data_IF_831568462893
#
_entry.id   IF_831568462893
#
_cell.length_a   1.000
_cell.length_b   1.000
_cell.length_c   1.000
_cell.angle_alpha   90.00
_cell.angle_beta   90.00
_cell.angle_gamma   90.00
#
_symmetry.space_group_name_H-M   'P 1'
#
loop_
_entity.id
_entity.type
_entity.pdbx_description
1 polymer ?
#
# COMPACT_ATOMS: atom_id res chain seq x y z
N UNK A 1 -26.98 -30.27 -0.64
CA UNK A 1 -28.03 -31.31 0.59
C UNK A 1 -27.39 -31.06 2.03
N UNK A 2 -25.82 -31.75 1.94
CA UNK A 2 -24.98 -32.20 3.00
C UNK A 2 -24.84 -31.10 4.17
N UNK A 3 -24.49 -29.68 4.13
CA UNK A 3 -24.15 -28.48 4.23
C UNK A 3 -25.75 -28.12 5.00
N UNK A 4 -27.01 -28.38 4.25
CA UNK A 4 -28.24 -27.54 5.27
C UNK A 4 -28.52 -28.68 5.95
N UNK A 5 -27.81 -29.94 6.00
CA UNK A 5 -28.34 -31.01 6.95
C UNK A 5 -27.43 -31.02 7.76
N UNK A 6 -26.11 -30.58 7.88
CA UNK A 6 -25.36 -30.08 8.94
C UNK A 6 -25.90 -28.69 9.65
N UNK A 7 -26.13 -28.10 9.16
CA UNK A 7 -26.44 -26.73 9.97
C UNK A 7 -27.78 -27.10 10.51
N UNK A 8 -28.84 -27.65 10.30
CA UNK A 8 -29.85 -27.63 10.87
C UNK A 8 -29.56 -28.73 12.11
N UNK A 9 -28.72 -29.71 12.28
CA UNK A 9 -28.64 -30.49 13.27
C UNK A 9 -27.37 -29.73 14.42
N UNK A 10 -26.56 -28.75 14.09
CA UNK A 10 -26.11 -27.58 14.91
C UNK A 10 -26.82 -26.56 15.36
N UNK A 11 -28.12 -26.48 14.97
CA UNK A 11 -29.41 -25.18 15.37
C UNK A 11 -30.00 -25.94 16.19
N UNK A 12 -30.07 -27.02 16.12
CA UNK A 12 -31.57 -28.21 16.32
C UNK A 12 -32.34 -27.98 15.80
N UNK A 13 -32.54 -27.25 14.85
CA UNK A 13 -34.05 -27.44 14.04
C UNK A 13 -34.59 -28.47 12.84
N UNK A 14 -35.63 -28.80 13.14
CA UNK A 14 -36.07 -30.26 12.07
C UNK A 14 -35.94 -30.04 10.97
N UNK A 15 -35.53 -30.85 10.54
CA UNK A 15 -34.52 -30.72 8.74
C UNK A 15 -35.79 -30.67 8.03
N UNK A 16 -35.88 -29.00 7.23
CA UNK A 16 -36.97 -29.17 6.64
C UNK A 16 -36.59 -29.86 5.33
N UNK A 17 -38.03 -30.63 4.67
CA UNK A 17 -38.31 -31.72 2.96
C UNK A 17 -37.84 -30.00 2.14
N UNK A 18 -36.67 -30.45 1.51
CA UNK A 18 -36.32 -29.72 0.32
C UNK A 18 -35.97 -30.60 -0.43
N UNK A 19 -36.97 -30.59 -1.85
CA UNK A 19 -36.46 -30.95 -2.97
C UNK A 19 -36.37 -30.01 -3.83
N UNK A 20 -35.87 -30.82 -5.17
CA UNK A 20 -35.47 -29.67 -6.25
C UNK A 20 -36.82 -29.23 -6.85
N UNK A 21 -37.90 -29.99 -6.51
CA UNK A 21 -38.88 -29.01 -6.88
C UNK A 21 -39.91 -27.74 -6.27
N UNK A 22 -39.37 -28.21 -5.07
CA UNK A 22 -39.68 -26.68 -3.96
C UNK A 22 -38.80 -25.23 -4.56
N UNK A 23 -37.71 -25.21 -4.35
CA UNK A 23 -37.09 -24.70 -5.07
C UNK A 23 -37.57 -24.19 -6.23
N UNK A 24 -38.02 -24.79 -7.31
CA UNK A 24 -38.09 -24.18 -8.53
C UNK A 24 -40.10 -23.24 -7.94
N UNK A 25 -40.58 -24.01 -7.30
CA UNK A 25 -41.75 -22.99 -6.32
C UNK A 25 -41.56 -21.76 -5.78
N UNK A 26 -39.85 -21.37 -5.16
CA UNK A 26 -39.76 -20.54 -4.03
C UNK A 26 -38.72 -19.51 -5.27
N UNK A 27 -38.89 -19.56 -6.68
CA UNK A 27 -38.20 -18.73 -7.36
C UNK A 27 -39.59 -18.65 -8.41
N UNK A 28 -40.61 -18.83 -8.56
CA UNK A 28 -41.79 -18.41 -9.12
C UNK A 28 -42.88 -17.48 -8.34
N UNK A 29 -43.12 -18.18 -6.99
CA UNK A 29 -44.36 -17.46 -6.55
C UNK A 29 -44.54 -17.67 -5.46
N UNK A 30 -43.97 -18.43 -5.03
CA UNK A 30 -44.21 -18.81 -2.93
C UNK A 30 -42.67 -18.30 -2.12
N UNK A 31 -43.19 -17.78 -1.22
CA UNK A 31 -41.98 -17.14 -0.62
C UNK A 31 -42.08 -18.42 0.88
N UNK A 32 -40.66 -18.76 0.70
CA UNK A 32 -40.50 -19.98 2.24
C UNK A 32 -40.97 -19.50 3.41
N UNK A 33 -41.38 -20.04 4.54
CA UNK A 33 -41.43 -20.38 5.43
C UNK A 33 -40.57 -19.39 6.45
N UNK A 34 -40.62 -18.32 7.48
CA UNK A 34 -39.38 -17.94 7.96
C UNK A 34 -38.35 -18.32 8.74
N UNK A 35 -38.90 -19.86 9.09
CA UNK A 35 -37.69 -20.68 9.71
C UNK A 35 -36.99 -20.99 8.57
N UNK A 36 -37.24 -21.56 7.28
CA UNK A 36 -36.63 -21.65 6.33
C UNK A 36 -35.82 -20.16 5.15
N UNK A 37 -36.46 -19.38 5.13
CA UNK A 37 -35.64 -18.08 5.28
C UNK A 37 -34.26 -17.82 6.33
N UNK A 38 -34.43 -18.25 7.46
CA UNK A 38 -33.35 -18.19 8.62
C UNK A 38 -32.33 -19.10 7.86
N UNK A 39 -32.31 -20.47 7.62
CA UNK A 39 -31.89 -21.59 7.27
C UNK A 39 -30.87 -21.12 5.96
N UNK A 40 -31.73 -20.44 4.72
CA UNK A 40 -31.11 -20.42 3.60
C UNK A 40 -30.22 -18.89 3.89
N UNK A 41 -30.45 -17.84 4.74
CA UNK A 41 -29.82 -16.90 5.37
C UNK A 41 -28.42 -17.37 5.70
N UNK A 42 -28.32 -18.50 6.76
CA UNK A 42 -27.02 -18.76 7.29
C UNK A 42 -26.49 -19.93 6.19
N UNK A 43 -26.84 -20.24 5.54
CA UNK A 43 -26.49 -21.38 4.55
C UNK A 43 -25.45 -20.56 3.63
N UNK A 44 -26.07 -19.61 3.09
CA UNK A 44 -25.40 -18.28 2.13
C UNK A 44 -24.99 -17.25 2.95
N UNK A 45 -24.68 -17.50 4.21
CA UNK A 45 -24.45 -16.24 4.75
C UNK A 45 -24.43 -14.63 4.41
N UNK A 46 -25.71 -14.68 3.90
CA UNK A 46 -26.37 -13.25 3.35
C UNK A 46 -27.72 -12.83 4.28
N UNK A 47 -28.69 -12.00 4.01
CA UNK A 47 -29.90 -11.52 4.36
C UNK A 47 -30.84 -12.30 3.58
N UNK A 48 -32.00 -11.96 4.08
CA UNK A 48 -33.97 -12.63 3.53
C UNK A 48 -33.11 -11.23 2.68
N UNK A 49 -33.30 -10.15 2.46
CA UNK A 49 -33.23 -9.13 1.15
C UNK A 49 -32.50 -9.32 -0.43
N UNK A 50 -31.36 -9.81 -0.17
CA UNK A 50 -30.17 -10.12 -0.90
C UNK A 50 -30.14 -11.11 -1.62
N UNK A 51 -31.32 -12.31 -0.87
CA UNK A 51 -31.53 -13.56 -1.50
C UNK A 51 -33.15 -13.19 -2.05
N UNK A 52 -33.36 -12.28 -1.75
CA UNK A 52 -35.26 -11.68 -2.62
C UNK A 52 -36.45 -12.16 -1.89
N UNK A 53 -36.12 -12.87 -0.60
CA UNK A 53 -36.99 -13.57 -0.09
C UNK A 53 -37.94 -12.14 0.67
N UNK A 54 -37.37 -11.13 0.71
CA UNK A 54 -37.96 -10.51 1.73
C UNK A 54 -37.75 -8.77 1.23
N UNK A 55 -38.93 -7.97 1.01
CA UNK A 55 -38.88 -7.06 0.36
C UNK A 55 -38.20 -6.01 1.60
N UNK A 56 -36.93 -5.29 0.49
CA UNK A 56 -36.28 -4.05 1.86
C UNK A 56 -37.43 -3.32 1.70
N UNK A 57 -37.95 -2.99 3.41
CA UNK A 57 -38.62 -1.99 4.07
C UNK A 57 -37.71 -1.24 4.55
N UNK A 58 -36.69 -0.66 4.08
CA UNK A 58 -36.00 -0.07 4.24
C UNK A 58 -35.88 1.54 3.75
N UNK A 59 -36.73 1.16 2.55
CA UNK A 59 -36.68 2.33 1.40
C UNK A 59 -38.20 2.95 1.54
N UNK A 60 -39.19 2.62 2.51
CA UNK A 60 -40.73 3.42 2.17
C UNK A 60 -40.85 3.68 3.67
N UNK A 61 -39.85 3.59 5.33
CA UNK A 61 -40.36 4.48 5.95
C UNK A 61 -40.03 5.84 6.12
N UNK A 62 -41.30 5.89 5.75
CA UNK A 62 -42.09 7.47 6.59
C UNK A 62 -41.83 7.41 7.93
N UNK A 63 -40.84 7.98 8.80
CA UNK A 63 -40.42 8.07 9.90
C UNK A 63 -41.69 8.52 10.86
N UNK A 64 -42.38 7.74 11.56
CA UNK A 64 -43.38 8.40 12.14
C UNK A 64 -42.53 9.12 13.25
N UNK A 65 -42.15 10.47 13.64
CA UNK A 65 -41.46 10.92 14.53
C UNK A 65 -42.78 10.64 16.51
N UNK A 66 -42.42 9.60 16.97
CA UNK A 66 -43.07 9.90 18.42
C UNK A 66 -42.21 11.06 19.26
N UNK A 67 -43.06 11.93 19.27
CA UNK A 67 -42.24 13.33 20.09
C UNK A 67 -41.70 12.62 21.10
N UNK A 68 -40.47 12.52 22.19
CA UNK A 68 -39.95 12.39 23.21
C UNK A 68 -40.34 13.86 24.43
N UNK A 69 -41.11 13.81 25.52
CA UNK A 69 -41.22 14.35 26.18
C UNK A 69 -39.82 15.16 26.83
N UNK A 70 -39.20 16.58 27.11
CA UNK A 70 -38.44 16.94 27.80
C UNK A 70 -38.38 16.62 29.05
N UNK A 71 -37.82 16.30 30.05
CA UNK A 71 -37.72 15.92 31.74
C UNK A 71 -37.03 17.25 32.02
N UNK A 72 -37.01 18.04 33.47
CA UNK A 72 -36.79 19.16 33.80
C UNK A 72 -35.07 18.63 34.49
N UNK A 73 -34.06 19.51 33.96
CA UNK A 73 -32.62 20.46 34.61
C UNK A 73 -32.17 19.80 35.86
N UNK A 74 -30.85 20.36 35.19
CA UNK A 74 -30.02 21.33 36.37
C UNK A 74 -28.71 21.42 35.47
N UNK A 75 -28.82 23.21 36.50
CA UNK A 75 -27.25 23.70 35.95
C UNK A 75 -26.23 23.27 37.27
N UNK A 76 -25.50 23.48 36.58
CA UNK A 76 -24.46 23.79 37.61
C UNK A 76 -23.30 24.21 36.81
N UNK A 77 -22.64 25.83 37.13
CA UNK A 77 -21.36 26.56 36.53
C UNK A 77 -20.95 25.88 37.10
N UNK A 78 -19.44 25.52 36.35
CA UNK A 78 -18.09 26.00 36.60
C UNK A 78 -17.79 26.43 35.61
N UNK A 79 -16.48 27.19 36.07
CA UNK A 79 -15.52 28.16 35.60
C UNK A 79 -14.52 27.48 35.09
N UNK A 80 -13.73 27.47 33.99
CA UNK A 80 -12.77 27.30 33.43
C UNK A 80 -11.36 28.12 32.70
N UNK A 81 -10.15 28.43 33.89
CA UNK A 81 -9.81 29.06 33.18
C UNK A 81 -8.70 28.41 32.18
N UNK A 82 -7.35 29.41 31.59
CA UNK A 82 -7.39 28.65 30.37
C UNK A 82 -5.59 27.97 30.64
N UNK A 83 -5.29 26.67 30.59
CA UNK A 83 -3.89 26.29 30.53
C UNK A 83 -4.21 25.85 29.12
N UNK A 84 -2.73 26.69 28.72
CA UNK A 84 -1.97 26.20 27.49
C UNK A 84 -0.93 24.92 27.69
N UNK A 85 -1.86 24.11 26.63
CA UNK A 85 -0.68 23.26 26.10
C UNK A 85 -0.28 22.85 24.68
N UNK A 86 0.77 22.78 24.41
CA UNK A 86 1.50 22.46 22.93
C UNK A 86 1.31 20.91 22.96
N UNK A 87 0.94 20.48 22.23
CA UNK A 87 1.51 19.38 21.72
C UNK A 87 0.78 18.15 21.57
N UNK A 88 -0.29 17.95 20.85
CA UNK A 88 -0.58 16.03 20.67
C UNK A 88 -1.73 16.47 19.21
N UNK A 89 -0.73 16.49 17.32
CA UNK A 89 -1.48 16.21 16.43
C UNK A 89 -1.40 14.65 16.54
N UNK A 90 -2.45 14.20 17.92
CA UNK A 90 -2.98 12.64 17.06
C UNK A 90 -4.38 13.36 15.87
N UNK A 91 -3.95 13.00 15.04
CA UNK A 91 -5.03 12.76 13.87
C UNK A 91 -5.94 11.52 14.04
N UNK A 92 -6.80 11.66 15.03
CA UNK A 92 -7.94 11.38 15.03
C UNK A 92 -8.87 11.51 14.16
N UNK A 93 -9.28 10.51 13.07
CA UNK A 93 -9.93 11.09 12.01
C UNK A 93 -11.50 11.79 12.56
N UNK A 94 -11.62 12.83 12.54
CA UNK A 94 -12.54 13.42 13.32
C UNK A 94 -13.79 12.82 12.78
N UNK A 95 -14.73 12.01 13.50
CA UNK A 95 -15.74 11.20 13.14
C UNK A 95 -17.00 11.76 12.55
N UNK A 96 -16.76 13.13 12.52
CA UNK A 96 -17.72 13.81 11.80
C UNK A 96 -16.90 13.87 10.08
N UNK A 97 -15.53 14.16 10.30
CA UNK A 97 -15.28 14.18 8.44
C UNK A 97 -15.46 12.76 8.52
N UNK A 98 -15.33 11.61 8.78
CA UNK A 98 -15.38 10.20 8.43
C UNK A 98 -17.28 10.28 7.94
N UNK A 99 -17.62 10.38 8.96
CA UNK A 99 -19.68 10.40 8.68
C UNK A 99 -19.25 11.61 7.27
N UNK A 100 -19.17 12.37 7.26
CA UNK A 100 -19.35 13.77 5.88
C UNK A 100 -19.17 12.97 5.09
N UNK A 101 -17.61 11.62 4.72
CA UNK A 101 -17.02 11.37 3.98
C UNK A 101 -17.59 10.30 3.31
N UNK A 102 -18.20 9.25 4.41
CA UNK A 102 -19.29 8.09 4.10
C UNK A 102 -20.67 9.14 3.70
N UNK A 103 -21.07 9.44 3.50
CA UNK A 103 -22.44 10.23 3.40
C UNK A 103 -22.43 10.91 2.12
N UNK A 104 -21.14 11.52 1.94
CA UNK A 104 -21.19 12.22 0.41
C UNK A 104 -20.65 10.60 -0.75
N UNK A 105 -19.65 9.85 -0.56
CA UNK A 105 -19.57 8.60 -1.08
C UNK A 105 -21.25 7.76 -1.39
N UNK A 106 -22.21 7.68 -0.62
CA UNK A 106 -23.34 7.51 -0.44
C UNK A 106 -24.37 7.90 -1.73
N UNK A 107 -23.99 9.29 -1.59
CA UNK A 107 -25.12 10.27 -2.67
C UNK A 107 -24.02 10.26 -3.86
N UNK A 108 -23.23 10.04 -3.89
CA UNK A 108 -22.26 10.00 -4.93
C UNK A 108 -22.82 8.40 -5.79
N UNK A 109 -22.65 7.18 -4.92
CA UNK A 109 -23.31 6.34 -5.57
C UNK A 109 -24.27 6.17 -6.15
N UNK A 110 -25.21 6.83 -4.94
CA UNK A 110 -26.82 6.90 -5.64
C UNK A 110 -26.76 7.58 -6.74
N UNK A 111 -26.57 8.53 -6.89
CA UNK A 111 -26.41 9.63 -8.39
C UNK A 111 -25.88 9.21 -9.68
N UNK A 112 -25.23 7.83 -9.51
CA UNK A 112 -24.61 6.96 -10.58
C UNK A 112 -25.01 5.44 -10.90
N UNK A 113 -26.44 5.57 -10.36
CA UNK A 113 -27.05 4.27 -10.29
C UNK A 113 -26.92 3.49 -11.22
N UNK A 114 -26.48 3.70 -12.72
CA UNK A 114 -26.57 2.54 -13.54
C UNK A 114 -25.53 1.92 -14.48
N UNK A 115 -24.42 2.89 -14.67
CA UNK A 115 -23.42 3.09 -15.44
C UNK A 115 -22.15 3.81 -14.80
N UNK A 116 -20.64 3.98 -14.82
CA UNK A 116 -19.82 4.82 -13.91
C UNK A 116 -20.18 6.09 -15.40
N UNK A 117 -20.49 7.18 -14.96
CA UNK A 117 -20.50 8.42 -15.76
C UNK A 117 -19.08 8.82 -15.69
N UNK A 118 -19.03 9.88 -17.03
CA UNK A 118 -17.24 10.66 -16.85
C UNK A 118 -17.21 11.22 -16.00
N UNK A 119 -17.86 12.13 -15.55
CA UNK A 119 -17.79 12.77 -13.93
C UNK A 119 -17.50 11.98 -13.08
N UNK A 120 -17.90 10.94 -12.67
CA UNK A 120 -17.68 9.58 -11.13
C UNK A 120 -16.12 9.01 -11.85
N UNK A 121 -15.63 9.19 -13.05
CA UNK A 121 -14.67 8.00 -13.78
C UNK A 121 -13.80 9.26 -13.12
N UNK A 122 -13.72 10.45 -13.43
CA UNK A 122 -12.99 11.18 -12.97
C UNK A 122 -12.69 11.95 -11.59
N UNK A 123 -13.75 11.48 -10.72
CA UNK A 123 -13.75 12.18 -9.31
C UNK A 123 -13.04 10.34 -8.72
N UNK A 124 -12.89 9.61 -9.50
CA UNK A 124 -12.12 7.80 -9.15
C UNK A 124 -10.69 8.61 -9.03
N UNK A 125 -10.29 9.19 -10.74
CA UNK A 125 -9.09 9.52 -11.02
C UNK A 125 -8.46 10.11 -9.98
N UNK A 126 -9.11 11.11 -9.48
CA UNK A 126 -8.51 12.32 -8.61
C UNK A 126 -8.56 11.95 -7.44
N UNK A 127 -8.63 10.97 -6.91
CA UNK A 127 -9.15 9.94 -5.88
C UNK A 127 -7.80 9.04 -5.85
N UNK A 128 -7.77 8.20 -6.64
CA UNK A 128 -6.29 7.63 -6.80
C UNK A 128 -5.05 8.71 -7.09
N UNK A 129 -5.31 9.61 -7.83
CA UNK A 129 -4.13 11.00 -8.05
C UNK A 129 -3.69 11.25 -6.17
N UNK A 130 -4.94 11.76 -5.51
CA UNK A 130 -4.72 11.95 -4.27
C UNK A 130 -4.15 10.93 -2.91
N UNK A 131 -4.51 9.54 -3.16
CA UNK A 131 -3.69 8.51 -2.88
C UNK A 131 -2.02 8.12 -3.12
N UNK A 132 -1.54 8.75 -4.50
CA UNK A 132 -0.47 8.75 -4.77
C UNK A 132 -0.04 10.02 -4.29
N UNK A 133 -0.11 10.74 -4.29
CA UNK A 133 0.73 12.24 -3.14
C UNK A 133 1.12 12.02 -1.82
N UNK A 134 -0.18 11.32 -1.50
CA UNK A 134 -0.36 11.26 0.41
C UNK A 134 0.46 10.06 0.45
N UNK A 135 0.42 9.08 -0.14
CA UNK A 135 1.18 7.94 -0.21
C UNK A 135 2.93 8.26 0.30
N UNK A 136 3.50 8.67 -0.30
CA UNK A 136 4.93 9.02 0.28
C UNK A 136 5.06 9.44 1.71
N UNK A 137 4.17 10.50 2.33
CA UNK A 137 4.48 11.34 3.33
C UNK A 137 3.26 10.31 4.11
N UNK A 138 2.18 9.74 3.97
CA UNK A 138 1.88 8.76 5.04
C UNK A 138 2.45 7.93 5.37
N UNK A 139 2.68 7.41 6.87
CA UNK A 139 2.92 5.69 7.43
C UNK A 139 2.09 4.82 6.90
N UNK A 140 2.43 4.02 6.50
CA UNK A 140 2.33 3.18 5.53
C UNK A 140 0.85 2.11 6.29
N UNK A 141 0.23 1.64 7.66
CA UNK A 141 -0.41 1.18 8.30
C UNK A 141 -1.59 2.13 7.85
N UNK A 142 -1.58 3.31 7.76
CA UNK A 142 -2.38 4.55 8.23
C UNK A 142 -3.18 4.53 6.49
N UNK A 143 -1.94 4.34 5.90
CA UNK A 143 -2.63 4.42 4.08
C UNK A 143 -2.86 3.53 3.96
N UNK A 144 -3.01 1.99 3.77
CA UNK A 144 -3.48 1.01 4.34
C UNK A 144 -5.35 1.10 4.08
N UNK A 145 -5.62 1.44 5.48
CA UNK A 145 -6.88 1.52 5.28
C UNK A 145 -7.91 2.59 4.02
N UNK A 146 -7.10 3.50 3.76
CA UNK A 146 -7.67 4.50 2.98
C UNK A 146 -7.70 3.55 1.25
N UNK A 147 -6.59 3.08 1.06
CA UNK A 147 -6.05 1.98 -0.64
C UNK A 147 -7.23 1.29 -0.21
N UNK A 148 -7.22 0.91 0.82
CA UNK A 148 -8.59 -0.54 0.78
C UNK A 148 -9.78 -0.12 0.75
N UNK A 149 -10.41 1.35 1.08
CA UNK A 149 -11.95 1.79 0.86
C UNK A 149 -11.50 1.90 -0.66
N UNK A 150 -10.63 2.81 -1.10
CA UNK A 150 -10.84 3.24 -2.96
C UNK A 150 -10.98 1.99 -3.53
N UNK A 151 -10.01 0.94 -3.22
CA UNK A 151 -9.85 -0.55 -4.32
C UNK A 151 -11.64 -0.95 -4.19
N UNK A 152 -12.63 -1.17 -2.93
CA UNK A 152 -13.20 -1.32 -3.06
C UNK A 152 -14.57 -0.63 -3.89
N UNK A 153 -14.47 0.63 -3.76
CA UNK A 153 -14.94 1.27 -4.63
C UNK A 153 -15.04 0.98 -6.30
N UNK A 154 -13.32 1.22 -6.11
CA UNK A 154 -13.33 0.72 -7.81
C UNK A 154 -13.64 -0.93 -8.17
N UNK A 155 -13.97 -1.49 -6.88
CA UNK A 155 -14.05 -2.77 -7.82
C UNK A 155 -15.53 -3.22 -7.63
N UNK A 156 -16.34 -2.15 -7.01
CA UNK A 156 -18.07 -2.25 -7.04
C UNK A 156 -18.32 -1.59 -8.65
N UNK A 157 -17.69 -0.82 -8.92
CA UNK A 157 -17.90 -0.41 -10.48
C UNK A 157 -17.63 -1.26 -11.35
N UNK A 158 -16.41 -1.52 -11.39
CA UNK A 158 -15.82 -2.95 -12.21
C UNK A 158 -16.58 -4.45 -12.32
N UNK A 159 -17.36 -4.22 -11.47
CA UNK A 159 -18.45 -5.86 -11.02
C UNK A 159 -19.23 -5.88 -12.11
N UNK A 160 -19.89 -4.34 -12.22
CA UNK A 160 -20.84 -4.20 -13.40
C UNK A 160 -20.66 -4.04 -14.92
N UNK A 161 -21.74 -4.91 -15.90
CA UNK A 161 -21.25 -4.08 -17.26
C UNK A 161 -20.47 -2.59 -17.66
N UNK A 162 -19.40 -2.39 -17.78
CA UNK A 162 -18.89 -1.08 -18.30
C UNK A 162 -18.63 -1.46 -19.74
N UNK A 163 -18.84 -0.12 -20.27
CA UNK A 163 -18.13 0.68 -21.97
C UNK A 163 -16.59 -0.02 -21.26
N UNK A 164 -15.50 -0.40 -22.35
CA UNK A 164 -14.16 -0.88 -22.93
C UNK A 164 -13.38 -0.03 -22.24
N UNK A 165 -13.34 1.04 -22.75
CA UNK A 165 -12.46 2.35 -22.50
C UNK A 165 -12.71 2.70 -20.52
N UNK A 166 -14.16 2.90 -19.77
CA UNK A 166 -14.13 2.75 -18.80
C UNK A 166 -14.00 1.67 -18.08
N UNK A 167 -13.54 0.28 -18.90
CA UNK A 167 -13.12 -0.72 -18.03
C UNK A 167 -11.39 -0.68 -18.03
N UNK A 168 -10.98 -0.70 -19.04
CA UNK A 168 -9.72 -0.68 -19.21
C UNK A 168 -9.10 0.53 -17.96
N UNK A 169 -9.98 1.79 -17.90
CA UNK A 169 -9.80 2.78 -16.92
C UNK A 169 -9.66 2.29 -15.25
N UNK A 170 -10.84 1.38 -14.90
CA UNK A 170 -10.97 0.97 -13.76
C UNK A 170 -9.82 -0.14 -13.45
N UNK A 171 -9.48 -0.79 -14.39
CA UNK A 171 -8.19 -1.72 -14.51
C UNK A 171 -6.77 -1.26 -14.13
N UNK A 172 -6.79 0.09 -14.96
CA UNK A 172 -5.49 1.04 -14.31
C UNK A 172 -5.46 1.33 -13.32
N UNK A 173 -6.67 1.84 -12.71
CA UNK A 173 -7.12 2.23 -11.22
C UNK A 173 -6.37 1.40 -10.22
N UNK A 174 -7.15 0.09 -10.15
CA UNK A 174 -6.75 -1.30 -9.35
C UNK A 174 -5.34 -1.77 -9.88
N UNK A 175 -4.91 -1.67 -10.79
CA UNK A 175 -3.20 -1.93 -10.70
C UNK A 175 -2.25 -1.16 -10.10
N UNK A 176 -2.44 0.61 -10.43
CA UNK A 176 -2.20 1.22 -9.23
C UNK A 176 -2.68 1.51 -7.65
N UNK A 177 -3.43 0.95 -7.22
CA UNK A 177 -3.77 1.01 -5.82
C UNK A 177 -3.73 -0.38 -5.32
N UNK A 178 -3.47 -1.35 -5.78
CA UNK A 178 -3.32 -2.76 -5.88
C UNK A 178 -1.41 -2.55 -5.52
N UNK A 179 -1.03 -2.10 -6.49
CA UNK A 179 0.92 -1.74 -6.08
C UNK A 179 0.80 -0.95 -4.90
N UNK A 180 0.41 0.01 -4.76
CA UNK A 180 0.77 0.66 -3.42
C UNK A 180 0.37 -0.16 -2.03
N UNK A 181 -0.92 -0.92 -2.14
CA UNK A 181 -1.26 -1.83 -0.73
C UNK A 181 0.17 -2.39 -0.91
N UNK A 182 0.35 -3.65 -1.76
CA UNK A 182 1.55 -4.40 -1.91
C UNK A 182 2.97 -4.09 -1.35
N UNK A 183 3.13 -2.35 -1.59
CA UNK A 183 4.61 -1.70 -1.37
C UNK A 183 4.24 -1.57 0.44
N UNK A 184 3.23 -0.84 0.43
CA UNK A 184 2.65 -0.69 2.44
C UNK A 184 3.04 -2.08 2.67
N UNK A 185 2.51 -2.89 2.51
CA UNK A 185 2.53 -4.40 3.17
C UNK A 185 4.24 -4.98 2.94
N UNK A 186 4.88 -4.28 2.43
CA UNK A 186 6.34 -4.73 2.26
C UNK A 186 7.04 -4.22 2.95
N UNK A 187 6.36 -2.83 3.17
CA UNK A 187 7.48 -1.99 4.37
C UNK A 187 6.75 -2.37 5.49
N UNK A 188 6.16 -2.64 5.67
CA UNK A 188 5.14 -3.10 7.17
C UNK A 188 5.76 -5.22 7.63
N UNK A 189 6.94 -5.31 6.50
CA UNK A 189 7.22 -6.64 6.82
C UNK A 189 6.24 -7.94 6.40
N UNK A 190 4.94 -7.61 5.83
CA UNK A 190 4.04 -8.95 5.55
C UNK A 190 4.25 -9.16 3.89
N UNK A 191 5.49 -9.65 3.85
CA UNK A 191 5.82 -10.73 2.66
C UNK A 191 4.41 -11.78 1.53
N UNK A 192 4.07 -12.10 2.31
CA UNK A 192 3.29 -13.40 1.26
C UNK A 192 1.86 -12.17 1.44
N UNK A 193 1.15 -11.31 2.02
CA UNK A 193 0.45 -10.54 1.59
C UNK A 193 0.64 -9.96 0.66
N UNK A 194 2.74 -8.98 0.23
CA UNK A 194 2.38 -8.02 -0.25
C UNK A 194 3.03 -9.14 -1.75
N UNK A 195 3.68 -10.04 -1.84
CA UNK A 195 3.42 -11.02 -2.85
C UNK A 195 2.19 -11.48 -3.44
N UNK A 196 1.15 -11.41 -2.99
CA UNK A 196 -0.42 -11.73 -3.34
C UNK A 196 -0.82 -10.28 -4.26
N UNK A 197 -0.81 -9.49 -3.24
CA UNK A 197 -1.13 -8.21 -3.94
C UNK A 197 0.24 -7.78 -5.24
N UNK A 198 1.08 -7.99 -5.40
CA UNK A 198 1.34 -7.80 -6.50
C UNK A 198 1.19 -8.27 -7.68
N UNK A 199 0.55 -9.63 -7.17
CA UNK A 199 0.26 -10.76 -7.88
C UNK A 199 -1.22 -10.01 -8.87
N UNK A 200 -2.23 -9.61 -7.98
CA UNK A 200 -3.14 -8.68 -7.92
C UNK A 200 -3.10 -7.53 -9.17
N UNK A 201 -2.35 -6.87 -8.54
CA UNK A 201 -1.32 -5.51 -9.68
C UNK A 201 -1.08 -5.73 -10.69
N UNK A 202 -0.42 -6.83 -10.96
CA UNK A 202 -0.02 -7.73 -12.06
C UNK A 202 -1.40 -8.34 -13.10
N UNK A 203 -2.00 -8.90 -12.25
CA UNK A 203 -3.61 -9.00 -13.61
C UNK A 203 -3.96 -8.08 -13.74
N UNK A 204 -4.49 -6.96 -13.16
CA UNK A 204 -4.96 -5.54 -13.43
C UNK A 204 -4.26 -4.87 -14.35
N UNK A 205 -2.84 -4.88 -14.28
CA UNK A 205 -1.80 -3.86 -15.36
C UNK A 205 -1.95 -4.73 -16.29
N UNK A 206 -1.63 -6.09 -16.46
CA UNK A 206 -2.02 -6.74 -17.81
C UNK A 206 -3.66 -6.94 -18.36
N UNK A 207 -4.66 -6.89 -17.76
CA UNK A 207 -5.99 -6.33 -18.24
C UNK A 207 -6.08 -5.33 -18.62
N UNK A 208 -5.54 -4.45 -18.23
CA UNK A 208 -5.45 -2.88 -19.02
C UNK A 208 -5.19 -2.88 -20.18
N UNK A 209 -4.17 -3.37 -20.28
CA UNK A 209 -3.13 -3.35 -21.73
C UNK A 209 -1.96 -2.72 -21.53
N UNK A 210 -1.65 -1.52 -20.54
CA UNK A 210 -1.34 -0.48 -21.05
C UNK A 210 0.21 -0.59 -20.20
N UNK A 211 1.11 -0.53 -21.66
CA UNK A 211 2.54 -1.12 -21.52
C UNK A 211 3.42 -0.52 -20.31
N UNK A 212 2.64 0.99 -20.04
CA UNK A 212 3.70 1.97 -18.94
C UNK A 212 3.52 1.19 -17.52
N UNK A 213 1.73 1.19 -16.90
CA UNK A 213 1.59 0.41 -16.02
C UNK A 213 2.23 -0.89 -16.03
N UNK A 214 2.18 -1.39 -17.26
CA UNK A 214 2.46 -3.77 -16.69
C UNK A 214 4.12 -3.34 -16.33
N UNK A 215 5.25 -2.55 -16.86
CA UNK A 215 6.37 -1.97 -16.24
C UNK A 215 6.67 -1.40 -15.48
N UNK A 216 5.63 -0.94 -14.90
CA UNK A 216 6.08 -0.36 -13.42
C UNK A 216 5.32 -0.80 -12.53
N UNK A 217 3.94 -1.73 -12.67
CA UNK A 217 3.89 -2.81 -11.60
C UNK A 217 5.42 -3.75 -11.14
N UNK A 218 6.02 -4.03 -12.45
CA UNK A 218 6.96 -5.20 -12.34
C UNK A 218 8.04 -4.89 -11.43
N UNK A 219 8.80 -3.19 -11.83
CA UNK A 219 10.11 -2.69 -11.47
C UNK A 219 9.54 -2.26 -10.15
N UNK A 220 8.16 -2.51 -9.42
CA UNK A 220 7.95 -2.08 -8.05
C UNK A 220 7.73 -3.28 -7.38
N UNK A 221 7.24 -4.37 -8.58
CA UNK A 221 7.43 -5.76 -7.67
C UNK A 221 8.75 -6.47 -7.14
N UNK A 222 9.73 -5.61 -8.09
CA UNK A 222 11.01 -6.03 -7.75
C UNK A 222 12.10 -5.69 -6.29
N UNK A 223 11.38 -4.40 -5.57
CA UNK A 223 11.45 -4.03 -4.42
C UNK A 223 11.34 -4.99 -3.65
N UNK A 224 10.69 -6.23 -3.93
CA UNK A 224 10.30 -7.35 -2.29
C UNK A 224 11.36 -7.97 -2.40
N UNK A 225 12.03 -8.50 -3.66
CA UNK A 225 12.96 -9.53 -3.23
C UNK A 225 14.56 -8.86 -3.28
N UNK A 226 14.30 -7.24 -3.32
CA UNK A 226 15.48 -6.72 -3.45
C UNK A 226 15.84 -6.15 -1.85
N UNK A 227 14.64 -6.60 -0.80
CA UNK A 227 14.47 -6.01 0.46
C UNK A 227 14.89 -7.60 1.32
N UNK A 228 14.20 -8.69 0.60
CA UNK A 228 13.75 -9.33 1.56
C UNK A 228 13.90 -11.16 0.97
N UNK A 229 14.25 -10.95 -0.25
CA UNK A 229 14.00 -12.22 -0.96
C UNK A 229 15.35 -12.84 -1.76
N UNK A 230 15.56 -13.51 -2.77
CA UNK A 230 16.68 -14.02 -3.86
C UNK A 230 16.68 -12.70 -4.83
N UNK A 231 18.07 -12.01 -4.89
CA UNK A 231 18.48 -10.76 -5.25
C UNK A 231 18.29 -11.01 -7.04
N UNK A 232 18.56 -12.26 -7.32
CA UNK A 232 18.51 -12.87 -9.17
C UNK A 232 16.73 -12.29 -9.39
N UNK A 233 15.52 -12.82 -8.34
CA UNK A 233 14.24 -12.47 -8.57
C UNK A 233 14.13 -10.64 -8.81
N UNK A 234 14.77 -9.93 -8.00
CA UNK A 234 14.77 -8.79 -8.18
C UNK A 234 15.23 -8.21 -9.53
N UNK A 235 16.71 -8.61 -9.91
CA UNK A 235 17.43 -8.17 -10.88
C UNK A 235 16.23 -8.59 -12.37
N UNK A 236 15.56 -9.83 -12.43
CA UNK A 236 14.82 -10.24 -13.59
C UNK A 236 13.14 -9.55 -13.51
N UNK A 237 12.45 -9.11 -12.68
CA UNK A 237 11.82 -8.34 -12.53
C UNK A 237 12.10 -7.16 -12.63
N UNK A 238 13.37 -6.13 -12.59
CA UNK A 238 13.47 -4.86 -13.49
C UNK A 238 13.89 -5.28 -14.58
N UNK A 239 15.10 -6.08 -15.04
CA UNK A 239 14.79 -6.35 -16.58
C UNK A 239 13.57 -6.25 -17.14
N UNK A 240 12.85 -7.31 -16.85
CA UNK A 240 11.43 -7.60 -18.14
C UNK A 240 10.84 -6.01 -18.09
N UNK A 241 10.23 -5.37 -16.62
CA UNK A 241 9.93 -3.65 -16.88
C UNK A 241 11.13 -2.91 -17.91
N UNK A 242 11.94 -3.18 -18.10
CA UNK A 242 13.14 -2.29 -18.67
C UNK A 242 12.41 -2.86 -20.15
N UNK A 243 12.50 -4.40 -20.61
CA UNK A 243 12.27 -5.07 -21.84
C UNK A 243 10.90 -4.40 -22.11
N UNK A 244 10.05 -4.26 -21.51
CA UNK A 244 8.78 -4.07 -21.24
C UNK A 244 8.67 -2.29 -22.08
N UNK A 245 9.34 -1.57 -21.73
CA UNK A 245 9.54 -0.41 -22.12
C UNK A 245 9.94 -0.13 -23.35
N UNK A 246 10.98 -1.16 -24.35
CA UNK A 246 11.68 -1.21 -25.31
C UNK A 246 12.72 0.15 -25.52
N UNK A 247 13.24 0.59 -24.51
CA UNK A 247 14.26 1.33 -24.32
C UNK A 247 13.50 2.97 -24.79
N UNK A 248 12.37 3.15 -25.19
CA UNK A 248 11.57 4.68 -24.68
C UNK A 248 11.90 5.22 -23.88
N UNK A 249 12.46 6.58 -23.50
CA UNK A 249 12.33 7.59 -22.70
C UNK A 249 11.15 7.52 -21.60
N UNK A 250 11.79 6.94 -21.05
CA UNK A 250 10.15 7.25 -19.60
C UNK A 250 10.89 7.38 -18.43
N UNK A 251 10.24 7.92 -17.06
CA UNK A 251 10.49 7.64 -15.87
C UNK A 251 10.34 6.13 -15.46
N UNK A 252 9.38 5.25 -16.02
CA UNK A 252 9.54 3.77 -15.53
C UNK A 252 10.39 3.29 -15.83
N UNK A 253 11.09 3.42 -17.50
CA UNK A 253 12.53 3.12 -17.89
C UNK A 253 13.74 2.68 -17.28
N UNK A 254 13.85 4.95 -17.24
CA UNK A 254 14.80 4.96 -15.59
C UNK A 254 14.69 4.05 -14.59
N UNK A 255 13.76 4.22 -14.08
CA UNK A 255 13.47 3.55 -12.56
C UNK A 255 14.00 1.69 -12.64
N UNK A 256 13.15 1.46 -14.24
CA UNK A 256 13.71 -0.07 -14.09
C UNK A 256 15.19 -0.37 -14.42
N UNK A 257 15.99 0.67 -15.10
CA UNK A 257 17.04 0.45 -15.28
C UNK A 257 17.76 0.72 -13.94
N UNK A 258 17.63 1.45 -13.27
CA UNK A 258 17.70 2.02 -11.58
C UNK A 258 18.00 0.62 -10.62
N UNK A 259 17.25 -0.27 -10.74
CA UNK A 259 16.63 -1.07 -10.09
C UNK A 259 17.22 -2.47 -10.29
N UNK A 260 17.42 -2.25 -11.59
CA UNK A 260 18.49 -3.52 -11.82
C UNK A 260 19.97 -3.41 -11.50
N UNK A 261 19.96 -2.36 -11.88
CA UNK A 261 21.71 -1.62 -11.59
C UNK A 261 22.11 -2.22 -10.11
N UNK A 262 20.78 -1.79 -9.27
CA UNK A 262 20.98 -1.81 -7.82
C UNK A 262 21.29 -3.30 -7.55
N UNK A 263 19.98 -4.20 -8.14
CA UNK A 263 20.25 -5.76 -7.81
C UNK A 263 21.76 -6.12 -8.18
N UNK A 264 22.24 -5.91 -9.77
CA UNK A 264 23.08 -6.23 -10.49
C UNK A 264 24.23 -6.06 -9.48
N UNK A 265 24.31 -5.12 -8.92
CA UNK A 265 25.30 -4.63 -8.11
C UNK A 265 25.79 -5.59 -6.52
N UNK A 266 24.32 -5.49 -6.36
CA UNK A 266 24.56 -6.61 -5.17
C UNK A 266 25.06 -8.24 -5.32
N UNK A 267 24.36 -8.60 -7.06
CA UNK A 267 25.17 -9.52 -7.42
C UNK A 267 26.74 -9.65 -7.73
N UNK A 268 27.25 -8.73 -7.31
CA UNK A 268 28.79 -8.70 -7.83
C UNK A 268 28.57 -9.08 -9.44
N UNK A 269 27.67 -8.41 -9.92
CA UNK A 269 27.53 -8.38 -12.05
C UNK A 269 28.56 -6.90 -12.27
N UNK A 270 29.31 -6.69 -11.62
CA UNK A 270 30.25 -5.60 -12.13
C UNK A 270 29.96 -4.40 -13.40
N UNK A 271 29.89 -5.32 -13.91
CA UNK A 271 29.82 -5.17 -15.55
C UNK A 271 28.96 -4.27 -16.39
N UNK A 272 27.52 -5.37 -15.68
CA UNK A 272 26.63 -5.45 -15.82
C UNK A 272 25.54 -4.23 -15.38
N UNK A 273 26.17 -3.87 -13.82
CA UNK A 273 25.49 -2.88 -13.06
C UNK A 273 25.83 -1.76 -13.72
N UNK A 274 27.20 -1.55 -13.81
CA UNK A 274 27.26 -0.16 -15.03
C UNK A 274 26.93 0.03 -16.24
N UNK A 275 26.65 -0.72 -16.56
CA UNK A 275 25.75 -0.71 -17.81
C UNK A 275 24.38 -0.08 -17.78
N UNK A 276 24.12 -0.94 -16.62
CA UNK A 276 22.44 -0.33 -16.17
C UNK A 276 22.13 1.02 -15.26
N UNK A 277 23.63 1.73 -14.86
CA UNK A 277 23.92 2.77 -14.28
C UNK A 277 23.80 3.72 -15.10
N UNK A 278 24.53 3.79 -16.37
CA UNK A 278 24.46 4.40 -17.56
C UNK A 278 22.98 4.51 -18.16
N UNK A 279 22.70 3.55 -18.53
CA UNK A 279 21.24 3.38 -19.01
C UNK A 279 20.33 4.00 -18.01
N UNK A 280 20.13 4.20 -16.86
CA UNK A 280 18.96 4.76 -16.10
C UNK A 280 19.35 6.27 -15.80
N UNK A 281 20.29 6.78 -16.16
CA UNK A 281 21.08 8.39 -16.18
C UNK A 281 20.30 8.84 -17.54
N UNK A 282 21.05 7.51 -18.82
CA UNK A 282 20.41 8.59 -20.00
C UNK A 282 18.78 8.25 -20.32
N UNK A 283 18.51 7.77 -19.27
CA UNK A 283 16.65 7.45 -19.80
C UNK A 283 16.36 8.45 -18.78
N UNK A 284 16.88 8.70 -17.77
CA UNK A 284 16.52 10.15 -17.12
C UNK A 284 16.10 11.28 -17.60
N UNK A 285 17.82 11.66 -18.30
CA UNK A 285 18.10 12.76 -18.85
C UNK A 285 16.90 13.19 -19.58
N UNK A 286 16.49 12.05 -20.51
CA UNK A 286 15.28 12.08 -21.82
C UNK A 286 13.73 12.34 -21.16
N UNK A 287 13.67 11.66 -20.49
CA UNK A 287 11.61 11.82 -19.65
C UNK A 287 11.81 12.60 -18.99
N UNK A 288 10.05 12.57 -19.11
CA UNK A 288 9.31 13.81 -18.15
C UNK A 288 9.57 13.06 -16.85
N UNK A 289 9.75 13.63 -15.50
CA UNK A 289 10.02 12.83 -14.50
C UNK A 289 8.78 12.88 -13.35
N UNK A 290 7.91 13.64 -14.32
CA UNK A 290 6.65 14.23 -13.46
C UNK A 290 6.20 14.74 -11.94
N UNK A 291 5.52 14.85 -11.15
CA UNK A 291 5.61 15.45 -9.90
C UNK A 291 5.91 14.66 -8.87
N UNK A 292 7.68 15.30 -8.13
CA UNK A 292 7.94 14.72 -7.78
C UNK A 292 7.49 14.39 -6.21
N UNK A 293 6.39 14.68 -5.45
CA UNK A 293 5.25 14.66 -4.89
C UNK A 293 4.70 12.71 -5.18
N UNK A 294 4.35 12.43 -6.26
CA UNK A 294 3.88 11.74 -6.45
C UNK A 294 4.40 9.96 -6.47
N UNK A 295 4.15 9.15 -5.67
CA UNK A 295 4.78 8.45 -5.47
C UNK A 295 4.95 7.35 -6.74
N UNK A 296 3.44 7.75 -8.44
CA UNK A 296 4.19 6.64 -9.53
C UNK A 296 5.04 7.45 -10.04
N UNK A 297 5.62 8.64 -9.70
CA UNK A 297 6.58 9.42 -10.24
C UNK A 297 8.34 8.66 -9.83
N UNK A 298 8.90 8.94 -10.41
CA UNK A 298 10.62 8.75 -10.08
C UNK A 298 11.27 9.78 -10.56
N UNK A 299 11.22 10.70 -9.43
CA UNK A 299 11.81 12.44 -9.48
C UNK A 299 13.36 12.00 -9.75
N UNK A 300 14.39 12.97 -9.78
CA UNK A 300 15.86 13.24 -9.61
C UNK A 300 16.18 12.76 -7.98
N UNK A 301 15.54 12.61 -7.06
CA UNK A 301 15.95 12.32 -6.04
C UNK A 301 16.02 10.46 -5.66
N UNK A 302 14.57 10.11 -6.13
CA UNK A 302 14.71 8.61 -5.88
C UNK A 302 15.88 7.80 -7.55
N UNK A 303 16.28 8.16 -8.08
CA UNK A 303 17.48 8.01 -9.16
C UNK A 303 18.32 7.88 -8.60
N UNK A 304 19.16 8.65 -8.17
CA UNK A 304 20.19 9.24 -6.71
C UNK A 304 19.89 8.07 -5.70
N UNK A 305 18.86 8.23 -5.12
CA UNK A 305 18.84 7.13 -4.23
C UNK A 305 18.76 5.42 -4.27
N UNK A 306 18.79 5.11 -5.87
CA UNK A 306 18.67 3.89 -6.04
C UNK A 306 20.37 4.02 -7.12
N UNK A 307 21.23 4.78 -7.58
CA UNK A 307 22.18 4.86 -7.78
C UNK A 307 22.85 4.86 -6.52
N UNK A 308 23.27 5.36 -5.46
CA UNK A 308 23.59 5.59 -4.16
C UNK A 308 23.55 3.86 -3.75
N UNK A 309 22.45 2.83 -4.06
CA UNK A 309 22.56 1.64 -3.76
C UNK A 309 23.80 1.04 -4.42
N UNK A 310 23.30 1.35 -5.93
CA UNK A 310 24.68 0.61 -6.96
C UNK A 310 26.21 0.96 -6.20
N UNK A 311 26.01 1.98 -6.45
CA UNK A 311 27.59 2.30 -6.09
C UNK A 311 28.28 2.17 -4.71
N UNK A 312 27.23 1.79 -3.71
CA UNK A 312 27.77 1.25 -2.10
C UNK A 312 28.09 -0.19 -2.26
N UNK A 313 27.05 -0.66 -3.45
CA UNK A 313 27.29 -2.35 -3.72
C UNK A 313 28.65 -2.82 -4.46
N UNK A 314 28.96 -2.00 -5.12
CA UNK A 314 29.78 -1.57 -6.05
C UNK A 314 31.03 -1.69 -5.49
N UNK A 315 31.11 -0.86 -4.31
CA UNK A 315 32.49 -0.59 -3.65
C UNK A 315 33.02 0.91 -3.63
N UNK A 316 32.13 1.79 -4.67
CA UNK A 316 32.58 2.38 -5.39
C UNK A 316 32.28 3.77 -4.18
N UNK A 317 32.56 4.48 -3.35
CA UNK A 317 31.85 4.47 -1.29
C UNK A 317 32.04 6.00 -2.03
N UNK A 318 32.91 7.15 -2.77
CA UNK A 318 33.06 8.07 -3.85
C UNK A 318 31.65 8.67 -4.39
N UNK A 319 31.29 7.68 -4.85
CA UNK A 319 30.80 7.75 -6.24
C UNK A 319 29.24 7.53 -5.36
N UNK A 320 29.37 6.54 -4.20
CA UNK A 320 27.61 6.42 -3.27
C UNK A 320 27.28 7.65 -2.58
N UNK A 321 28.41 8.32 -1.80
CA UNK A 321 28.33 9.65 -1.39
C UNK A 321 27.89 10.68 -1.67
N UNK A 322 28.66 11.24 -2.92
CA UNK A 322 28.03 12.14 -4.18
C UNK A 322 26.76 12.14 -4.47
N UNK A 323 25.99 10.23 -4.72
CA UNK A 323 24.70 10.36 -4.69
C UNK A 323 23.64 10.97 -3.71
N UNK A 324 23.83 9.99 -2.42
CA UNK A 324 23.46 10.35 -1.29
C UNK A 324 23.27 12.10 -0.97
N UNK A 325 24.58 12.47 -1.08
CA UNK A 325 24.27 13.87 -0.51
C UNK A 325 23.59 14.68 -2.01
N UNK A 326 23.39 14.65 -2.92
CA UNK A 326 22.43 14.88 -4.52
C UNK A 326 21.36 14.39 -3.47
N UNK A 327 21.06 13.02 -3.54
CA UNK A 327 19.70 12.88 -3.10
C UNK A 327 19.05 13.81 -1.94
N UNK A 328 19.56 13.67 -0.72
CA UNK A 328 19.01 14.11 0.57
C UNK A 328 19.23 16.06 0.49
N UNK A 329 20.05 16.56 -0.79
CA UNK A 329 19.78 17.71 -0.68
C UNK A 329 18.37 18.29 -1.51
N UNK A 330 17.73 17.02 -2.32
CA UNK A 330 16.51 17.39 -2.88
C UNK A 330 15.21 17.01 -2.11
N UNK A 331 15.43 16.11 -0.88
CA UNK A 331 14.29 16.04 -0.45
C UNK A 331 13.93 17.16 0.30
N UNK A 332 12.11 17.18 0.49
CA UNK A 332 11.50 18.33 1.26
C UNK A 332 11.81 18.59 3.03
N UNK A 333 11.79 18.82 3.63
CA UNK A 333 11.30 18.53 5.26
C UNK A 333 10.36 17.68 5.77
N UNK A 334 9.23 17.44 4.86
CA UNK A 334 8.50 16.50 5.29
C UNK A 334 8.99 15.63 4.23
N UNK A 335 9.32 14.52 5.42
CA UNK A 335 9.47 12.73 4.28
C UNK A 335 9.18 11.95 4.97
N UNK A 336 9.43 10.52 3.88
CA UNK A 336 9.04 9.33 4.57
C UNK A 336 10.09 8.70 4.90
N UNK A 337 10.64 7.21 4.23
CA UNK A 337 11.65 6.31 5.11
C UNK A 337 12.98 6.63 3.98
N UNK A 338 12.53 7.16 2.57
CA UNK A 338 13.68 7.29 1.83
C UNK A 338 15.19 7.99 2.46
N UNK A 339 15.25 9.40 3.34
CA UNK A 339 16.54 9.92 3.09
C UNK A 339 17.32 9.22 4.76
N UNK A 340 16.36 8.30 5.07
CA UNK A 340 17.13 7.39 6.36
C UNK A 340 17.48 6.35 5.69
N UNK A 341 16.71 5.53 5.24
CA UNK A 341 17.71 4.40 3.28
C UNK A 341 19.17 5.11 3.28
N UNK A 342 18.99 6.23 2.56
CA UNK A 342 20.21 7.12 2.42
C UNK A 342 21.26 6.85 3.17
N UNK A 343 21.08 7.10 4.40
CA UNK A 343 21.85 7.65 5.36
C UNK A 343 22.10 6.32 6.04
N UNK A 344 21.50 4.97 5.95
CA UNK A 344 21.98 3.18 6.37
C UNK A 344 22.80 3.11 5.18
N UNK A 345 22.58 3.44 3.72
CA UNK A 345 23.77 3.20 2.74
C UNK A 345 24.88 3.94 3.29
N UNK A 346 24.67 5.16 3.39
CA UNK A 346 26.06 5.71 3.92
C UNK A 346 26.65 5.34 5.16
N UNK A 347 26.41 5.32 6.33
CA UNK A 347 26.72 4.40 7.41
C UNK A 347 27.10 2.65 6.39
N UNK A 348 26.68 1.97 5.69
CA UNK A 348 27.48 0.96 5.07
C UNK A 348 28.79 1.01 4.49
N UNK A 349 28.75 2.48 3.72
CA UNK A 349 29.73 2.88 2.99
C UNK A 349 30.79 3.47 4.11
N UNK A 350 30.75 4.05 5.33
CA UNK A 350 31.59 4.00 6.20
C UNK A 350 32.39 2.41 6.42
N UNK A 351 31.54 1.64 6.68
CA UNK A 351 31.91 0.30 7.63
C UNK A 351 32.94 -0.48 6.04
N UNK A 352 32.26 0.00 5.08
CA UNK A 352 33.88 -0.63 4.07
C UNK A 352 34.80 -0.08 4.35
N UNK A 353 35.08 1.45 4.71
CA UNK A 353 36.04 2.02 4.63
C UNK A 353 36.87 2.04 6.30
N UNK A 354 36.64 1.27 6.37
CA UNK A 354 36.55 0.30 7.97
C UNK A 354 36.83 1.24 9.27
N UNK A 355 35.18 2.63 9.02
CA UNK A 355 34.60 3.51 10.34
C UNK A 355 34.16 3.20 10.65
N UNK A 356 34.32 1.99 11.28
CA UNK A 356 32.91 1.18 11.95
C UNK A 356 32.30 1.88 13.01
N UNK A 357 32.55 2.47 13.95
CA UNK A 357 32.27 3.29 15.52
C UNK A 357 31.23 4.20 14.52
N UNK A 358 31.89 4.55 13.77
CA UNK A 358 30.73 6.27 12.88
C UNK A 358 29.62 5.53 12.53
N UNK A 359 30.07 4.25 11.20
CA UNK A 359 28.99 3.45 10.76
C UNK A 359 27.82 2.70 11.58
N UNK A 360 28.49 2.79 12.61
CA UNK A 360 27.10 1.95 13.70
C UNK A 360 26.26 3.17 14.30
N UNK A 361 27.30 4.21 14.67
CA UNK A 361 26.33 5.31 15.06
C UNK A 361 25.38 6.60 14.54
N UNK A 362 25.80 6.05 13.03
CA UNK A 362 25.19 7.01 12.14
C UNK A 362 24.27 5.66 11.56
N UNK A 363 23.66 4.47 11.51
CA UNK A 363 22.46 3.85 11.66
C UNK A 363 22.06 3.48 12.74
N UNK A 364 22.20 3.76 14.29
CA UNK A 364 21.62 3.79 15.63
C UNK A 364 20.77 5.51 15.41
N UNK A 365 21.61 6.20 15.60
CA UNK A 365 21.06 8.15 15.42
C UNK A 365 20.24 8.18 14.29
N UNK A 366 20.17 7.50 12.69
CA UNK A 366 19.20 7.60 11.64
C UNK A 366 17.58 6.80 12.15
N UNK A 367 18.28 5.41 12.45
CA UNK A 367 16.99 4.74 12.81
C UNK A 367 16.17 5.95 14.28
N UNK A 368 16.72 5.99 15.21
CA UNK A 368 15.99 6.75 16.03
C UNK A 368 15.31 8.33 15.70
N UNK A 369 15.65 8.82 14.87
CA UNK A 369 15.21 10.12 14.24
C UNK A 369 14.23 9.99 13.14
N UNK A 370 13.49 8.52 13.19
CA UNK A 370 12.58 8.77 11.95
C UNK A 370 11.73 8.49 13.11
N UNK A 371 10.27 9.04 12.73
CA UNK A 371 9.15 9.05 13.97
C UNK A 371 8.64 7.35 13.95
N UNK A 372 7.98 6.97 14.76
CA UNK A 372 7.72 5.84 15.20
C UNK A 372 7.22 5.10 14.30
N UNK A 373 5.79 5.79 13.89
CA UNK A 373 4.68 5.47 12.99
C UNK A 373 5.37 4.92 11.18
N UNK A 374 6.45 5.32 11.22
CA UNK A 374 7.56 5.36 10.08
C UNK A 374 8.91 4.57 10.22
N UNK A 375 8.82 3.65 11.31
CA UNK A 375 10.02 2.76 12.05
C UNK A 375 9.24 1.25 11.36
N UNK A 376 9.53 1.24 10.37
CA UNK A 376 8.83 -0.25 9.72
C UNK A 376 9.64 -1.26 9.46
N UNK A 377 9.47 -2.06 8.98
CA UNK A 377 10.36 -3.36 9.62
C UNK A 377 11.19 -3.42 7.88
N UNK A 378 10.86 -2.76 6.80
CA UNK A 378 12.08 -2.55 6.02
C UNK A 378 13.12 -1.88 6.92
N UNK A 379 12.61 -0.83 7.30
CA UNK A 379 14.02 0.44 8.08
C UNK A 379 14.68 -0.46 9.08
N UNK A 380 14.13 -1.59 9.69
CA UNK A 380 14.55 -2.09 10.40
C UNK A 380 15.87 -3.15 9.99
N UNK A 381 15.04 -3.92 8.82
CA UNK A 381 15.74 -4.81 8.01
C UNK A 381 17.35 -4.35 7.57
N UNK A 382 16.85 -2.91 7.01
CA UNK A 382 18.19 -1.97 6.32
C UNK A 382 19.47 -1.77 7.48
N UNK A 383 18.74 -0.90 8.71
CA UNK A 383 19.68 -0.97 9.85
C UNK A 383 20.37 -2.36 10.09
N UNK A 384 19.46 -3.52 10.07
CA UNK A 384 20.48 -5.10 10.68
C UNK A 384 21.50 -4.85 9.49
N UNK A 385 20.97 -4.88 7.93
CA UNK A 385 22.19 -4.83 7.28
C UNK A 385 23.54 -4.45 7.22
N UNK A 386 23.71 -3.18 8.02
CA UNK A 386 25.08 -2.49 9.04
C UNK A 386 25.38 -3.68 9.58
N UNK A 387 24.97 -4.25 10.08
CA UNK A 387 25.18 -5.44 11.22
C UNK A 387 26.10 -6.72 10.88
N UNK A 388 25.06 -6.88 9.13
CA UNK A 388 25.34 -8.14 8.62
C UNK A 388 26.73 -8.30 8.13
N UNK A 389 27.50 -6.55 7.39
CA UNK A 389 27.95 -6.80 6.57
C UNK A 389 29.57 -6.87 7.30
N UNK A 390 29.39 -6.69 8.38
CA UNK A 390 30.69 -6.75 9.16
C UNK A 390 31.02 -8.25 9.51
N UNK A 391 32.54 -8.50 9.48
CA UNK A 391 32.66 -9.88 10.08
C UNK A 391 32.92 -10.16 10.87
N UNK A 392 32.65 -11.33 11.69
CA UNK A 392 32.04 -11.98 13.08
C UNK A 392 33.14 -11.82 14.12
N UNK A 393 34.21 -11.35 14.15
CA UNK A 393 35.13 -11.11 14.74
C UNK A 393 35.47 -9.62 15.18
N UNK A 394 34.53 -8.75 15.00
CA UNK A 394 33.90 -7.43 15.23
C UNK A 394 32.53 -7.16 15.04
N UNK A 395 32.10 -8.24 15.55
CA UNK A 395 30.40 -7.75 15.98
C UNK A 395 30.53 -7.51 17.46
N UNK A 396 31.43 -8.30 18.39
CA UNK A 396 31.53 -8.45 19.67
C UNK A 396 31.57 -6.75 20.29
N UNK A 397 32.26 -6.22 19.23
CA UNK A 397 32.17 -4.57 19.63
C UNK A 397 31.48 -3.73 20.34
N UNK A 398 31.83 -2.57 21.26
CA UNK A 398 30.80 -1.91 21.72
C UNK A 398 29.56 -1.32 20.93
N UNK A 399 30.27 -0.70 19.72
CA UNK A 399 29.12 -0.04 18.94
C UNK A 399 27.89 -0.74 18.11
N UNK A 400 28.61 -1.73 18.22
CA UNK A 400 27.82 -3.34 17.35
C UNK A 400 26.43 -3.14 18.05
N UNK A 401 27.23 -3.64 19.53
CA UNK A 401 25.89 -4.27 20.69
C UNK A 401 25.11 -2.90 20.95
N UNK A 402 25.31 -1.68 20.64
CA UNK A 402 24.51 -0.61 21.08
C UNK A 402 23.74 -0.39 19.62
N UNK A 403 24.12 -0.79 18.55
CA UNK A 403 23.02 -0.31 17.11
C UNK A 403 22.44 -1.85 17.55
N UNK A 404 22.72 -2.85 17.86
CA UNK A 404 21.75 -3.93 18.35
C UNK A 404 20.88 -3.72 19.42
N UNK A 405 20.97 -2.85 20.68
CA UNK A 405 20.10 -2.70 21.52
C UNK A 405 18.66 -1.81 20.68
N UNK A 406 19.66 -0.93 20.32
CA UNK A 406 19.34 -0.01 19.46
C UNK A 406 17.72 -0.46 18.37
N UNK A 407 18.11 -1.56 17.97
CA UNK A 407 17.13 -2.73 17.07
C UNK A 407 16.17 -3.44 17.47
N UNK A 408 16.71 -3.64 18.43
CA UNK A 408 15.90 -4.48 19.38
C UNK A 408 14.66 -3.35 19.89
N UNK A 409 14.73 -2.34 20.05
CA UNK A 409 13.28 -1.53 20.52
C UNK A 409 12.16 -2.33 19.63
N UNK A 410 10.89 -1.55 20.56
CA UNK A 410 9.46 -2.47 19.72
C UNK A 410 9.37 -1.21 18.71
N UNK A 411 9.22 -1.84 17.33
CA UNK A 411 8.95 -1.36 16.27
C UNK A 411 7.52 -0.47 16.81
N UNK A 412 7.06 0.77 16.74
CA UNK A 412 6.04 1.33 16.78
C UNK A 412 4.71 0.45 16.52
N UNK A 413 4.27 -0.43 17.12
CA UNK A 413 2.85 -0.76 16.41
C UNK A 413 1.40 -0.39 17.37
N UNK A 414 1.52 0.74 17.20
CA UNK A 414 0.09 0.96 17.25
C UNK A 414 -0.78 1.82 16.25
#
# INVERSE_FOLDING_TARGET
MGVLIQLCDEAGIERPRLDADQLGHWETDRQPRARTIDLLCRLYRTDATTLGLAGDYRSDAEVISVPRHPGPGNRAEASVRPSTSEGLWQTWSDPLTSALDSTRRAVERTLAATTVGPTQLELLDERVMSLRHEYVFTPPMAMLGRLLADLEEIRLHAVERQPAGVQVRLSEMTAVVATLIADALMKLGRLDDSERWYGTARMAADDCGNVQIRARVRVQAAMLPYYYGPMERAAELARQARLLNRGRPTATGAFAAAAEARALARLGRTAEAHMAIGQAQALFEQCDQGDPEDAWAFPERRLFLYLSGAHTFLGETGQARAAQHRALGLYPDRTGIDPALLRLEEAICLIKERSLTEGCQLAGHTYLQVPEAHRTEILGSRARAVIDILPARVRSTRAVRELGEILALPSGTT
#
